data_IF_601889033640
#
_entry.id   IF_601889033640
#
_cell.length_a   1.000
_cell.length_b   1.000
_cell.length_c   1.000
_cell.angle_alpha   90.00
_cell.angle_beta   90.00
_cell.angle_gamma   90.00
#
_symmetry.space_group_name_H-M   'P 1'
#
loop_
_entity.id
_entity.type
_entity.pdbx_description
1 polymer ?
#
# COMPACT_ATOMS: atom_id res chain seq x y z
N UNK A 1 -15.52 5.45 -13.69
CA UNK A 1 -16.69 5.23 -12.19
C UNK A 1 -15.48 6.03 -11.23
N UNK A 2 -16.26 6.59 -10.03
CA UNK A 2 -15.24 6.77 -9.03
C UNK A 2 -15.42 5.57 -8.43
N UNK A 3 -13.83 4.99 -7.95
CA UNK A 3 -14.24 3.72 -7.15
C UNK A 3 -13.60 4.00 -5.91
N UNK A 4 -14.52 3.47 -5.11
CA UNK A 4 -14.05 4.04 -3.41
C UNK A 4 -13.56 2.58 -3.00
N UNK A 5 -12.22 3.38 -2.24
CA UNK A 5 -11.36 2.04 -1.69
C UNK A 5 -11.28 3.27 -0.25
N UNK A 6 -10.63 2.33 0.56
CA UNK A 6 -10.23 2.69 1.82
C UNK A 6 -9.10 2.57 2.30
N UNK A 7 -7.86 3.74 2.97
CA UNK A 7 -6.79 4.13 2.81
C UNK A 7 -6.48 4.03 4.51
N UNK A 8 -5.28 3.64 4.89
CA UNK A 8 -4.58 3.76 5.84
C UNK A 8 -3.42 3.96 6.10
N UNK A 9 -3.27 4.89 6.84
CA UNK A 9 -1.74 5.55 6.61
C UNK A 9 -0.91 5.12 8.10
N UNK A 10 -1.56 4.31 8.86
CA UNK A 10 -0.63 3.86 10.24
C UNK A 10 0.48 3.41 10.29
N UNK A 11 1.24 4.01 10.52
CA UNK A 11 3.19 3.41 10.05
C UNK A 11 3.47 2.63 11.33
N UNK A 12 2.55 2.65 12.14
CA UNK A 12 3.32 1.03 13.24
C UNK A 12 2.63 -0.45 12.10
N UNK A 13 1.27 -0.09 11.93
CA UNK A 13 0.88 -1.07 11.48
C UNK A 13 1.94 -1.69 10.31
N UNK A 14 1.97 -0.43 9.16
CA UNK A 14 2.83 -1.07 7.80
C UNK A 14 4.22 -1.32 8.01
N UNK A 15 4.95 -0.82 9.14
CA UNK A 15 6.05 -1.54 9.36
C UNK A 15 6.27 -2.79 10.27
N UNK A 16 4.98 -3.20 10.48
CA UNK A 16 4.72 -5.04 11.11
C UNK A 16 4.43 -5.40 10.21
N UNK A 17 3.73 -4.87 8.68
CA UNK A 17 3.58 -5.11 7.44
C UNK A 17 4.92 -6.00 6.85
N UNK A 18 5.84 -4.74 6.59
CA UNK A 18 6.92 -4.90 5.86
C UNK A 18 8.03 -5.72 6.49
N UNK A 19 8.07 -6.03 7.81
CA UNK A 19 8.90 -6.74 8.52
C UNK A 19 7.89 -8.48 8.28
N UNK A 20 6.93 -8.57 8.69
CA UNK A 20 6.43 -9.67 7.98
C UNK A 20 6.87 -10.18 5.93
N UNK A 21 6.50 -9.07 5.24
CA UNK A 21 6.52 -9.16 4.15
C UNK A 21 8.20 -9.99 3.97
N UNK A 22 9.11 -9.23 4.82
CA UNK A 22 10.52 -9.33 4.20
C UNK A 22 11.06 -8.35 3.47
N UNK A 23 12.63 -8.33 3.33
CA UNK A 23 12.93 -7.46 2.59
C UNK A 23 13.20 -8.35 0.97
N UNK A 24 13.70 -9.43 1.31
CA UNK A 24 13.48 -10.26 -0.52
C UNK A 24 12.51 -10.02 -1.40
N UNK A 25 11.30 -10.61 -0.32
CA UNK A 25 9.39 -10.48 -0.66
C UNK A 25 9.54 -9.14 -1.62
N UNK A 26 9.78 -8.30 -0.98
CA UNK A 26 9.52 -6.49 -1.43
C UNK A 26 10.84 -6.02 -1.89
N UNK A 27 11.62 -6.61 -2.27
CA UNK A 27 12.94 -6.18 -3.66
C UNK A 27 12.20 -6.98 -4.64
N UNK A 28 11.85 -7.82 -4.34
CA UNK A 28 11.12 -8.46 -5.74
C UNK A 28 9.93 -7.78 -5.91
N UNK A 29 8.62 -7.82 -5.66
CA UNK A 29 7.73 -6.81 -5.78
C UNK A 29 8.30 -5.55 -6.46
N UNK A 30 8.96 -4.81 -5.63
CA UNK A 30 9.67 -3.96 -6.44
C UNK A 30 10.05 -3.60 -8.13
N UNK A 31 11.05 -5.13 -7.65
CA UNK A 31 11.25 -5.13 -9.46
C UNK A 31 10.17 -5.48 -9.96
N UNK A 32 9.54 -6.08 -9.95
CA UNK A 32 8.01 -6.84 -10.64
C UNK A 32 7.02 -5.95 -11.09
N UNK A 33 7.30 -4.92 -9.89
CA UNK A 33 6.54 -3.39 -10.48
C UNK A 33 7.20 -2.48 -11.60
N UNK A 34 8.52 -2.53 -11.40
CA UNK A 34 9.61 -1.41 -12.45
C UNK A 34 9.25 -0.42 -11.65
N UNK A 35 10.11 -0.55 -10.32
CA UNK A 35 9.85 0.41 -9.65
C UNK A 35 11.62 0.78 -9.23
N UNK A 36 11.61 1.38 -10.49
CA UNK A 36 13.81 1.61 -9.94
C UNK A 36 13.79 2.48 -8.63
N UNK A 37 13.45 3.55 -8.31
CA UNK A 37 13.15 4.69 -7.15
C UNK A 37 12.92 4.10 -6.00
N UNK A 38 13.47 3.50 -5.25
CA UNK A 38 12.47 2.51 -3.72
C UNK A 38 12.59 4.24 -2.93
N UNK A 39 11.18 3.40 -2.34
CA UNK A 39 10.60 4.40 -1.23
C UNK A 39 11.97 5.74 -0.48
N UNK A 40 11.62 6.64 -0.44
CA UNK A 40 12.24 7.30 0.32
C UNK A 40 12.36 7.20 2.12
N UNK A 41 11.09 6.67 2.75
CA UNK A 41 10.87 6.33 4.37
C UNK A 41 9.60 5.97 4.32
N UNK A 42 9.48 6.13 5.70
CA UNK A 42 8.21 5.25 6.09
C UNK A 42 6.88 6.14 5.61
N UNK A 43 7.19 7.59 5.48
CA UNK A 43 6.26 8.39 6.01
C UNK A 43 5.03 8.14 4.09
N UNK A 44 5.30 7.73 3.77
CA UNK A 44 4.39 7.37 1.96
C UNK A 44 3.81 6.25 1.75
N UNK A 45 3.74 5.49 2.42
CA UNK A 45 3.84 4.46 2.96
C UNK A 45 1.87 4.03 3.41
N UNK A 46 1.11 3.08 2.68
CA UNK A 46 -0.06 2.95 3.47
C UNK A 46 -1.07 1.71 2.27
N UNK A 47 -1.74 1.09 3.03
CA UNK A 47 -2.21 0.21 2.44
C UNK A 47 -4.00 1.26 1.85
N UNK A 48 -4.14 -0.07 0.88
CA UNK A 48 -5.54 0.45 -0.01
C UNK A 48 -6.12 -0.77 0.28
N UNK A 49 -7.68 -0.72 0.94
CA UNK A 49 -9.10 -1.67 0.81
C UNK A 49 -9.61 -1.04 -0.27
N UNK A 50 -9.37 -2.29 -1.55
CA UNK A 50 -10.43 -1.88 -2.53
C UNK A 50 -11.63 -2.32 -2.59
N UNK A 51 -12.84 -2.26 -2.56
CA UNK A 51 -14.31 -2.61 -2.02
C UNK A 51 -14.61 -3.40 -3.44
N UNK A 52 -14.51 -3.11 -4.44
CA UNK A 52 -15.62 -3.96 -5.56
C UNK A 52 -14.20 -5.95 -5.41
N UNK A 53 -13.09 -5.75 -5.41
CA UNK A 53 -12.09 -6.69 -5.96
C UNK A 53 -12.21 -7.36 -4.38
N UNK A 54 -12.08 -6.41 -3.61
CA UNK A 54 -12.20 -6.98 -1.62
C UNK A 54 -10.42 -7.44 -1.88
N UNK A 55 -9.54 -6.66 -2.76
CA UNK A 55 -8.37 -6.66 -2.51
C UNK A 55 -7.60 -5.68 -1.41
N UNK A 56 -6.27 -6.04 -0.51
CA UNK A 56 -5.99 -5.36 0.36
C UNK A 56 -4.13 -4.97 -0.51
N UNK A 57 -4.21 -4.20 -0.62
CA UNK A 57 -2.82 -3.79 -1.28
C UNK A 57 -1.90 -2.44 -0.37
N UNK A 58 -0.50 -2.87 -0.43
CA UNK A 58 0.29 -1.64 -0.16
C UNK A 58 0.55 -1.09 -1.35
N UNK A 59 0.63 0.53 -0.61
CA UNK A 59 1.06 1.20 -1.72
C UNK A 59 2.71 2.37 -0.82
N UNK A 60 2.50 3.35 -1.96
CA UNK A 60 3.50 4.03 -1.36
C UNK A 60 3.27 5.35 -2.06
N UNK A 61 2.80 6.32 -1.40
CA UNK A 61 2.95 8.12 -2.13
C UNK A 61 4.11 8.91 -2.00
N UNK A 62 4.82 9.35 -3.30
CA UNK A 62 5.94 10.09 -3.24
C UNK A 62 5.55 11.68 -2.70
N UNK A 63 6.27 12.44 -2.31
CA UNK A 63 5.94 13.96 -2.14
C UNK A 63 5.51 14.69 -3.35
N UNK A 64 6.10 13.78 -4.72
CA UNK A 64 5.61 14.68 -5.76
C UNK A 64 4.11 14.11 -6.28
N UNK A 65 2.88 13.36 -5.24
CA UNK A 65 1.54 13.21 -5.64
C UNK A 65 2.07 11.79 -6.38
N UNK A 66 2.70 11.01 -6.63
CA UNK A 66 3.01 10.14 -7.75
C UNK A 66 2.58 8.85 -6.79
N UNK A 67 1.78 8.04 -7.01
CA UNK A 67 1.15 6.96 -5.88
C UNK A 67 1.45 5.76 -6.73
N UNK A 68 2.24 4.68 -6.15
CA UNK A 68 2.75 3.67 -6.88
C UNK A 68 2.48 2.56 -6.21
N UNK A 69 1.83 1.37 -6.79
CA UNK A 69 1.04 -0.11 -6.05
C UNK A 69 2.30 -0.56 -5.99
N UNK A 70 2.81 -1.39 -4.73
CA UNK A 70 3.62 -2.01 -4.37
C UNK A 70 3.84 -3.97 -4.50
N UNK A 71 2.44 -4.09 -4.12
CA UNK A 71 2.27 -5.62 -3.94
C UNK A 71 1.13 -5.62 -3.16
N UNK A 72 -0.14 -7.14 -3.34
CA UNK A 72 -1.02 -7.37 -2.74
C UNK A 72 -0.57 -8.20 -1.36
N UNK A 73 -1.39 -7.49 -0.39
CA UNK A 73 -0.76 -8.16 1.36
C UNK A 73 -1.81 -9.19 1.63
N UNK A 74 -2.95 -9.44 0.66
CA UNK A 74 -3.93 -10.46 1.26
C UNK A 74 -3.09 -11.42 2.42
N UNK A 75 -3.17 -12.32 3.22
CA UNK A 75 -2.71 -12.74 4.63
C UNK A 75 -1.50 -12.96 4.97
N UNK A 76 -1.24 -11.25 5.01
CA UNK A 76 -0.43 -11.14 6.35
C UNK A 76 -1.41 -10.77 7.47
N UNK A 77 -0.55 -10.88 8.40
CA UNK A 77 -1.16 -10.34 9.62
C UNK A 77 -0.88 -8.82 10.39
N UNK A 78 -0.15 -8.06 9.52
CA UNK A 78 0.32 -6.93 9.95
C UNK A 78 -0.82 -5.88 9.35
N UNK A 79 -1.84 -5.90 9.09
CA UNK A 79 -2.91 -5.28 8.15
C UNK A 79 -3.64 -4.53 9.63
N UNK A 80 -3.77 -3.46 9.44
CA UNK A 80 -4.70 -2.47 9.83
C UNK A 80 -6.10 -2.29 10.48
N UNK A 81 -6.11 -2.69 11.66
CA UNK A 81 -7.49 -3.16 11.83
C UNK A 81 -8.93 -1.86 11.94
N UNK A 82 -7.97 -0.61 12.31
CA UNK A 82 -8.63 0.63 12.51
C UNK A 82 -8.37 2.29 12.02
N UNK A 83 -9.01 2.82 11.74
CA UNK A 83 -8.12 4.10 11.07
C UNK A 83 -7.98 4.34 9.93
N UNK A 84 -9.47 3.33 9.01
CA UNK A 84 -9.43 3.35 7.86
C UNK A 84 -10.09 4.59 7.58
N UNK A 85 -10.00 5.44 6.38
CA UNK A 85 -10.34 6.91 5.63
C UNK A 85 -11.23 6.08 4.45
N UNK A 86 -12.09 6.98 3.96
CA UNK A 86 -12.88 6.43 2.84
C UNK A 86 -12.26 7.59 1.34
N UNK A 87 -12.21 7.27 0.64
CA UNK A 87 -11.31 7.74 -0.06
C UNK A 87 -11.78 7.54 -1.86
N UNK A 88 -12.27 8.40 -2.44
CA UNK A 88 -12.82 8.47 -4.02
C UNK A 88 -11.73 8.49 -5.06
N UNK A 89 -11.67 7.73 -5.71
CA UNK A 89 -10.40 7.10 -6.99
C UNK A 89 -11.07 7.75 -7.88
N UNK A 90 -10.97 8.63 -8.97
CA UNK A 90 -11.44 8.83 -9.81
C UNK A 90 -10.65 7.64 -11.07
N UNK A 91 -11.02 7.40 -11.72
CA UNK A 91 -10.40 6.71 -12.83
C UNK A 91 -10.43 7.31 -13.75
N UNK A 92 -8.83 8.32 -14.16
CA UNK A 92 -8.35 8.68 -15.33
C UNK A 92 -8.05 8.29 -16.20
#
# INVERSE_FOLDING_TARGET
MSKVVFRNYDKIAVRQLLKEVGKERYECALKDQGIEQKPLGMDGFFVEFEVDTKDINLYYKYPSKVTLFIMPVLGYWGIPSKNWEIDRKEEH
#
